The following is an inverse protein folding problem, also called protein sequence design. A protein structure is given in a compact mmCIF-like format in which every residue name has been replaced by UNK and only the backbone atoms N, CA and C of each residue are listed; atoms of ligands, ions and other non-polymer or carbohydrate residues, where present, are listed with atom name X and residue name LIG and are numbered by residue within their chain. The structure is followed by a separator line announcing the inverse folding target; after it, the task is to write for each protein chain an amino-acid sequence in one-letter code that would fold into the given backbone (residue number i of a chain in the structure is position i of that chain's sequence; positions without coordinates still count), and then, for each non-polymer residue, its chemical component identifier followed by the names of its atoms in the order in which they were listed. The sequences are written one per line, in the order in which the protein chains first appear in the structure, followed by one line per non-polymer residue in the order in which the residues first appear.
data_IF_572658909309
#
_entry.id   IF_572658909309
#
_cell.length_a   1.000
_cell.length_b   1.000
_cell.length_c   1.000
_cell.angle_alpha   90.00
_cell.angle_beta   90.00
_cell.angle_gamma   90.00
#
_symmetry.space_group_name_H-M   'P 1'
#
loop_
_entity.id
_entity.type
_entity.pdbx_description
1 polymer ?
#
# COMPACT_ATOMS: atom_id res chain seq x y z
N UNK A 1 14.17 5.25 12.79
CA UNK A 1 15.28 4.02 11.65
C UNK A 1 13.97 3.45 11.06
N UNK A 2 15.10 3.57 9.89
CA UNK A 2 14.82 3.07 8.24
C UNK A 2 13.91 1.61 8.27
N UNK A 3 14.04 0.85 9.35
CA UNK A 3 13.12 -0.37 9.49
C UNK A 3 11.74 0.28 9.53
N UNK A 4 11.64 1.10 10.55
CA UNK A 4 10.00 1.41 10.55
C UNK A 4 9.57 0.41 11.49
N UNK A 5 8.79 -0.30 11.27
CA UNK A 5 7.50 -1.27 11.68
C UNK A 5 8.05 -2.78 11.84
N UNK A 6 8.82 -2.69 10.75
CA UNK A 6 9.34 -4.30 10.09
C UNK A 6 11.00 -4.55 11.29
N UNK A 7 10.94 -5.79 11.84
CA UNK A 7 11.41 -5.96 12.52
C UNK A 7 12.58 -6.59 12.18
N UNK A 8 13.87 -6.10 12.42
CA UNK A 8 15.44 -6.06 12.15
C UNK A 8 15.46 -7.26 11.22
N UNK A 9 15.50 -8.49 11.69
CA UNK A 9 15.75 -9.79 11.18
C UNK A 9 14.95 -10.33 10.32
N UNK A 10 13.77 -9.25 9.67
CA UNK A 10 13.28 -9.68 8.70
C UNK A 10 13.67 -8.45 7.62
N UNK A 11 14.21 -7.26 7.66
CA UNK A 11 14.40 -6.13 6.75
C UNK A 11 15.75 -6.21 5.96
N UNK A 12 15.55 -6.76 4.56
CA UNK A 12 16.47 -7.14 4.04
C UNK A 12 17.82 -6.29 3.76
N UNK A 13 17.20 -4.71 3.92
CA UNK A 13 18.59 -4.33 3.74
C UNK A 13 19.96 -3.87 4.93
N UNK A 14 19.05 -4.90 6.05
CA UNK A 14 20.42 -5.60 7.34
C UNK A 14 20.85 -6.24 7.08
N UNK A 15 20.54 -6.94 5.97
CA UNK A 15 21.75 -8.57 5.37
C UNK A 15 22.78 -7.34 4.52
N UNK A 16 24.21 -8.54 4.96
CA UNK A 16 25.23 -8.01 4.02
C UNK A 16 25.19 -8.36 2.88
N UNK A 17 25.39 -8.33 1.61
CA UNK A 17 25.29 -8.93 0.26
C UNK A 17 25.31 -10.30 0.35
N UNK A 18 26.47 -10.33 1.11
CA UNK A 18 27.21 -11.99 1.19
C UNK A 18 26.05 -13.24 1.99
N UNK A 19 25.05 -12.34 3.08
CA UNK A 19 24.35 -12.68 3.68
C UNK A 19 22.80 -13.25 2.39
N UNK A 20 22.67 -12.36 1.80
CA UNK A 20 21.59 -12.14 0.77
C UNK A 20 22.06 -13.04 -0.30
N UNK A 21 23.29 -13.58 -0.54
CA UNK A 21 23.94 -14.41 -1.84
C UNK A 21 23.51 -16.04 -1.53
N UNK A 22 23.40 -15.97 0.52
CA UNK A 22 23.68 -17.36 0.92
C UNK A 22 22.27 -17.81 1.19
N UNK A 23 21.09 -16.71 1.54
CA UNK A 23 19.76 -17.23 1.19
C UNK A 23 19.50 -18.55 0.96
N UNK A 24 18.92 -19.44 1.91
CA UNK A 24 18.44 -20.77 0.88
C UNK A 24 16.69 -20.11 0.17
N UNK A 25 16.97 -21.10 -0.90
CA UNK A 25 15.40 -20.90 -1.68
C UNK A 25 15.03 -19.47 -1.63
N UNK A 26 16.06 -18.68 -2.43
CA UNK A 26 15.32 -17.06 -3.01
C UNK A 26 14.70 -17.32 -3.63
N UNK A 27 14.36 -18.21 -4.86
CA UNK A 27 13.07 -18.39 -5.66
C UNK A 27 11.31 -18.28 -4.68
N UNK A 28 11.47 -19.00 -3.85
CA UNK A 28 10.13 -18.95 -2.59
C UNK A 28 9.93 -18.08 -1.52
N UNK A 29 11.25 -17.31 -1.58
CA UNK A 29 11.11 -16.26 -0.34
C UNK A 29 10.50 -14.94 -1.32
N UNK A 30 9.73 -14.81 -0.38
CA UNK A 30 8.74 -13.29 -0.08
C UNK A 30 9.36 -12.48 -0.12
N UNK A 31 10.22 -11.32 -1.05
CA UNK A 31 10.46 -9.77 -0.84
C UNK A 31 9.21 -8.12 -0.96
N UNK A 32 8.95 -7.79 -0.03
CA UNK A 32 7.52 -6.95 0.48
C UNK A 32 8.04 -5.41 0.09
N UNK A 33 7.45 -4.78 -0.61
CA UNK A 33 7.50 -3.50 -0.62
C UNK A 33 6.43 -2.75 0.11
N UNK A 34 6.37 -2.14 0.52
CA UNK A 34 5.32 -1.05 0.95
C UNK A 34 5.31 0.02 0.78
N UNK A 35 4.35 0.73 0.16
CA UNK A 35 4.18 1.63 -0.96
C UNK A 35 2.94 2.67 -0.51
N UNK A 36 3.43 4.09 0.26
CA UNK A 36 2.71 5.02 0.10
C UNK A 36 2.49 6.00 -0.25
N UNK A 37 2.21 7.16 0.12
CA UNK A 37 2.43 8.99 -0.37
C UNK A 37 2.63 9.61 0.37
N UNK A 38 2.86 10.62 0.43
CA UNK A 38 2.92 11.75 0.84
C UNK A 38 2.10 12.69 0.83
N UNK A 39 0.69 12.72 0.90
CA UNK A 39 -0.46 14.08 0.98
C UNK A 39 -0.81 14.45 1.67
N UNK A 40 -1.83 15.39 1.25
CA UNK A 40 -3.22 16.39 2.35
C UNK A 40 -3.95 15.05 2.72
N UNK A 41 -4.06 14.48 4.53
CA UNK A 41 -5.46 14.20 4.75
C UNK A 41 -6.12 14.84 5.29
N UNK A 42 -6.65 16.12 4.84
CA UNK A 42 -7.39 16.85 5.94
C UNK A 42 -6.46 17.75 6.98
N UNK A 43 -7.46 18.90 7.88
CA UNK A 43 -6.46 19.01 8.50
C UNK A 43 -5.89 18.94 9.58
N UNK A 44 -6.86 17.19 10.01
CA UNK A 44 -6.88 16.26 11.02
C UNK A 44 -5.61 15.25 11.19
N UNK A 45 -5.30 14.72 10.27
CA UNK A 45 -4.08 13.71 9.92
C UNK A 45 -3.17 14.77 9.34
N UNK A 46 -1.54 13.42 10.05
CA UNK A 46 -0.14 13.86 8.92
C UNK A 46 -0.70 13.55 7.55
N UNK A 47 0.69 14.39 6.70
CA UNK A 47 0.80 14.21 5.41
C UNK A 47 0.94 12.70 4.64
N UNK A 48 1.84 11.85 6.22
CA UNK A 48 2.07 11.10 6.07
C UNK A 48 1.35 9.77 6.22
N UNK A 49 -0.32 10.01 6.12
CA UNK A 49 -1.23 9.11 6.06
C UNK A 49 -0.95 7.45 5.50
N UNK A 50 -0.62 7.48 4.44
CA UNK A 50 -0.54 6.13 3.68
C UNK A 50 1.08 5.54 3.96
N UNK A 51 1.74 6.37 4.10
CA UNK A 51 3.52 5.75 4.60
C UNK A 51 3.21 5.32 5.87
N UNK A 52 2.57 5.42 6.40
CA UNK A 52 2.18 4.78 7.95
C UNK A 52 1.82 4.24 8.32
N UNK A 53 0.56 3.64 7.48
CA UNK A 53 -0.39 3.06 7.20
C UNK A 53 0.22 1.82 6.54
N UNK A 54 0.80 1.52 5.37
CA UNK A 54 1.84 0.33 4.54
C UNK A 54 2.31 0.15 5.42
N UNK A 55 3.36 0.41 5.94
CA UNK A 55 4.91 0.46 7.04
C UNK A 55 4.35 -0.37 8.17
N UNK A 56 3.36 0.19 8.72
CA UNK A 56 2.74 -0.52 10.38
C UNK A 56 1.93 -1.44 9.74
N UNK A 57 1.14 -1.83 8.98
CA UNK A 57 0.32 -2.96 8.58
C UNK A 57 1.57 -4.30 7.97
N UNK A 58 2.24 -3.80 7.38
CA UNK A 58 3.29 -4.88 6.55
C UNK A 58 4.07 -5.20 7.39
N UNK A 59 4.88 -3.81 8.11
CA UNK A 59 5.71 -4.54 9.06
C UNK A 59 5.65 -5.38 10.15
N UNK A 60 3.93 -5.16 10.96
CA UNK A 60 3.77 -6.17 11.78
C UNK A 60 3.08 -7.32 11.19
N UNK A 61 2.68 -7.47 9.68
CA UNK A 61 2.38 -8.96 9.27
C UNK A 61 3.49 -9.58 9.35
N UNK A 62 4.41 -9.01 8.88
CA UNK A 62 6.46 -9.40 8.52
C UNK A 62 6.66 -9.90 10.41
N UNK A 63 6.34 -9.29 10.96
CA UNK A 63 6.43 -9.53 12.43
C UNK A 63 6.33 -10.87 13.05
N UNK A 64 4.63 -11.11 12.18
CA UNK A 64 3.57 -12.69 12.92
C UNK A 64 3.89 -13.55 12.25
N UNK A 65 4.82 -13.54 11.20
CA UNK A 65 4.79 -14.71 10.21
C UNK A 65 5.40 -15.90 10.66
N UNK A 66 5.15 -17.17 10.54
CA UNK A 66 5.24 -18.08 11.41
C UNK A 66 7.01 -18.00 10.57
N UNK A 67 8.58 -19.02 11.41
CA UNK A 67 9.38 -18.75 11.20
C UNK A 67 9.57 -19.69 9.82
N UNK A 68 9.11 -20.32 9.33
CA UNK A 68 9.41 -21.04 8.27
C UNK A 68 8.89 -20.74 7.16
N UNK A 69 8.44 -19.72 6.78
CA UNK A 69 7.68 -18.76 5.92
C UNK A 69 8.87 -17.53 5.63
N UNK A 70 9.87 -17.71 4.62
CA UNK A 70 11.15 -16.83 4.35
C UNK A 70 10.74 -15.28 3.78
N UNK A 71 10.27 -14.31 4.64
CA UNK A 71 9.94 -12.99 3.96
C UNK A 71 10.78 -11.97 4.72
N UNK A 72 11.16 -11.48 3.73
CA UNK A 72 11.46 -9.66 4.02
C UNK A 72 11.22 -8.50 3.43
N UNK A 73 10.75 -7.57 4.24
CA UNK A 73 10.48 -6.22 3.86
C UNK A 73 11.86 -5.34 3.23
N UNK A 74 11.12 -4.89 2.27
CA UNK A 74 11.94 -3.45 1.76
C UNK A 74 12.17 -2.25 2.54
N UNK A 75 13.14 -1.07 2.61
CA UNK A 75 11.77 0.71 2.86
C UNK A 75 11.22 0.37 2.23
N UNK A 76 10.22 1.46 3.06
CA UNK A 76 8.85 1.87 2.24
C UNK A 76 9.34 2.60 1.21
N UNK A 77 8.47 2.85 -0.21
CA UNK A 77 8.37 3.88 -0.75
C UNK A 77 7.58 5.11 -0.60
N UNK A 78 7.69 5.86 0.14
CA UNK A 78 6.69 6.63 0.72
C UNK A 78 6.68 8.36 -0.09
N UNK A 79 7.43 8.10 -1.40
CA UNK A 79 7.26 9.28 -2.53
C UNK A 79 6.10 8.57 -3.63
N UNK A 80 4.84 8.64 -3.84
CA UNK A 80 3.90 8.19 -4.58
C UNK A 80 3.39 9.46 -5.56
N UNK A 81 2.47 8.89 -6.53
CA UNK A 81 2.00 9.75 -7.73
C UNK A 81 0.75 10.09 -6.72
N UNK A 82 0.93 11.39 -6.73
CA UNK A 82 -0.62 11.85 -5.38
C UNK A 82 -1.02 13.42 -6.65
N UNK A 83 -1.21 13.08 -7.80
CA UNK A 83 -1.52 14.62 -8.46
C UNK A 83 -2.80 15.23 -7.98
N UNK A 84 -3.85 14.22 -7.74
CA UNK A 84 -5.24 14.53 -7.16
C UNK A 84 -4.78 15.84 -6.02
N UNK A 85 -3.90 15.72 -5.18
CA UNK A 85 -3.90 16.52 -3.66
C UNK A 85 -2.56 17.56 -4.17
N UNK A 86 -2.74 18.25 -5.74
CA UNK A 86 -1.61 18.31 -5.88
C UNK A 86 -1.86 20.52 -5.47
N UNK A 87 -3.00 20.31 -5.14
CA UNK A 87 -3.27 22.33 -4.79
C UNK A 87 -3.02 21.97 -3.52
N UNK A 88 -2.74 21.06 -2.53
CA UNK A 88 -3.06 21.48 -0.86
C UNK A 88 -1.31 21.07 -0.92
N UNK A 89 -0.90 22.08 0.66
CA UNK A 89 0.64 21.90 0.76
C UNK A 89 0.83 21.19 1.98
N UNK A 90 2.03 20.80 1.31
CA UNK A 90 2.82 19.32 2.00
C UNK A 90 2.69 18.24 1.22
N UNK A 91 1.71 18.16 0.41
CA UNK A 91 1.83 17.16 -0.80
C UNK A 91 3.22 16.72 -1.84
N UNK A 92 4.08 16.12 -1.19
CA UNK A 92 5.27 15.26 -1.99
C UNK A 92 5.52 14.43 -3.13
N UNK A 93 5.05 14.54 -4.59
CA UNK A 93 4.72 13.87 -5.38
C UNK A 93 5.85 13.49 -6.27
N UNK A 94 5.75 12.56 -6.98
CA UNK A 94 6.85 12.21 -8.16
C UNK A 94 5.68 11.76 -9.38
N UNK A 95 5.88 12.06 -10.57
CA UNK A 95 4.94 12.17 -11.62
C UNK A 95 4.91 10.33 -11.63
N UNK A 96 3.75 10.21 -12.73
CA UNK A 96 3.95 8.67 -12.74
C UNK A 96 4.37 8.03 -13.29
N UNK A 97 5.07 8.34 -14.30
CA UNK A 97 6.13 8.15 -15.15
C UNK A 97 7.41 7.81 -14.56
N UNK A 98 7.75 8.68 -13.56
CA UNK A 98 9.08 8.15 -12.85
C UNK A 98 8.32 7.36 -11.99
N UNK A 99 7.40 7.29 -11.12
CA UNK A 99 7.20 6.23 -10.25
C UNK A 99 7.21 4.90 -10.85
N UNK A 100 6.69 4.43 -12.12
CA UNK A 100 6.94 3.35 -12.97
C UNK A 100 8.01 3.14 -12.98
N UNK A 101 8.90 3.85 -13.59
CA UNK A 101 10.45 3.68 -14.16
C UNK A 101 11.29 3.23 -12.60
N UNK A 102 11.01 3.81 -11.69
CA UNK A 102 11.17 3.58 -10.08
C UNK A 102 10.91 2.02 -9.74
N UNK A 103 9.51 1.80 -10.32
CA UNK A 103 8.92 0.48 -9.64
C UNK A 103 9.39 -0.66 -10.31
N UNK A 104 9.62 -0.46 -11.58
CA UNK A 104 10.51 -1.09 -12.77
C UNK A 104 12.71 -1.36 -12.26
N UNK A 105 12.68 -0.63 -12.12
CA UNK A 105 14.01 -0.72 -11.41
C UNK A 105 14.17 -1.21 -9.91
N UNK A 106 13.34 -1.09 -9.26
CA UNK A 106 13.54 -2.11 -8.20
C UNK A 106 13.18 -3.51 -8.12
N UNK A 107 12.33 -4.22 -8.53
CA UNK A 107 11.27 -4.98 -9.69
C UNK A 107 13.05 -5.51 -9.98
N UNK A 108 13.87 -4.84 -11.27
CA UNK A 108 14.76 -5.85 -11.57
C UNK A 108 15.63 -5.93 -10.71
N UNK A 109 15.93 -5.26 -9.81
CA UNK A 109 17.51 -5.72 -8.74
C UNK A 109 17.03 -6.85 -7.55
N UNK A 110 15.35 -6.76 -7.58
CA UNK A 110 14.73 -7.85 -6.96
C UNK A 110 15.09 -9.17 -7.60
N UNK A 111 14.45 -9.10 -8.66
CA UNK A 111 15.11 -10.55 -9.70
C UNK A 111 16.73 -10.90 -10.10
N UNK A 112 17.54 -9.64 -10.10
CA UNK A 112 18.75 -10.13 -9.85
C UNK A 112 19.21 -10.28 -9.10
N UNK A 113 18.97 -9.99 -7.88
CA UNK A 113 19.52 -10.79 -6.47
C UNK A 113 19.34 -12.39 -6.14
N UNK A 114 18.09 -12.96 -7.08
CA UNK A 114 17.63 -14.28 -7.43
C UNK A 114 16.37 -14.50 -6.84
N UNK A 115 15.20 -13.70 -6.17
CA UNK A 115 13.88 -13.69 -5.49
C UNK A 115 13.45 -13.65 -6.87
N UNK A 116 12.12 -14.45 -6.42
CA UNK A 116 11.24 -14.85 -7.79
C UNK A 116 9.86 -14.38 -7.49
N UNK A 117 9.67 -13.98 -5.88
CA UNK A 117 8.25 -13.60 -5.15
C UNK A 117 8.60 -12.28 -4.91
N UNK A 118 7.66 -11.15 -5.80
CA UNK A 118 7.51 -9.79 -5.37
C UNK A 118 6.27 -8.98 -4.50
N UNK A 119 6.50 -9.15 -3.59
CA UNK A 119 4.95 -8.72 -3.33
C UNK A 119 5.21 -6.58 -3.07
N UNK A 120 3.96 -6.32 -3.82
CA UNK A 120 4.10 -4.71 -3.74
C UNK A 120 2.50 -4.17 -2.96
N UNK A 121 2.50 -3.97 -2.06
CA UNK A 121 1.80 -3.19 -1.01
C UNK A 121 1.22 -1.47 -0.88
N UNK A 122 0.53 -1.06 -1.70
CA UNK A 122 -0.02 -0.15 -1.52
C UNK A 122 -0.96 0.24 -0.65
N UNK A 123 -0.86 1.83 -0.11
CA UNK A 123 -2.05 2.17 0.83
C UNK A 123 -2.93 3.46 0.25
N UNK A 124 -2.37 4.13 -0.94
CA UNK A 124 -2.57 5.12 -1.62
C UNK A 124 -3.10 4.93 -2.71
N UNK A 125 -5.00 5.10 -3.06
CA UNK A 125 -5.34 5.52 -3.71
C UNK A 125 -5.26 5.79 -5.31
N UNK A 126 -4.57 6.77 -5.65
CA UNK A 126 -4.26 7.75 -6.98
C UNK A 126 -2.92 6.95 -7.57
N UNK A 127 -2.30 5.56 -7.24
CA UNK A 127 -1.30 5.27 -8.08
C UNK A 127 -1.24 3.37 -8.45
N UNK A 128 -2.26 2.98 -8.10
CA UNK A 128 -2.45 1.15 -7.98
C UNK A 128 -2.73 1.01 -9.60
N UNK A 129 -2.73 1.83 -10.61
CA UNK A 129 -2.46 1.82 -12.18
C UNK A 129 -1.14 1.64 -12.36
N UNK A 130 -0.26 2.53 -12.11
CA UNK A 130 1.20 2.53 -12.10
C UNK A 130 1.87 0.83 -11.62
N UNK A 131 1.59 0.57 -10.28
CA UNK A 131 1.83 -0.35 -10.29
C UNK A 131 1.49 -1.51 -11.02
N UNK A 132 0.02 -2.08 -11.29
CA UNK A 132 -0.22 -2.94 -12.14
C UNK A 132 0.34 -2.48 -13.36
N UNK A 133 0.88 -1.70 -13.82
CA UNK A 133 1.61 -1.57 -15.44
C UNK A 133 3.33 -2.54 -14.98
N UNK A 134 3.84 -1.65 -13.94
CA UNK A 134 5.49 -2.35 -13.57
C UNK A 134 5.29 -3.42 -13.32
N UNK A 135 4.26 -4.26 -13.09
CA UNK A 135 4.31 -5.71 -12.50
C UNK A 135 3.97 -6.46 -14.35
N UNK A 136 3.28 -5.83 -14.22
CA UNK A 136 3.04 -6.83 -16.34
C UNK A 136 3.67 -6.50 -16.89
N UNK A 137 5.33 -5.46 -16.88
CA UNK A 137 6.92 -5.20 -17.67
C UNK A 137 7.10 -5.98 -16.97
N UNK A 138 7.88 -6.16 -15.61
CA UNK A 138 8.47 -7.09 -15.21
C UNK A 138 7.76 -8.64 -15.55
N UNK A 139 6.87 -9.11 -15.39
CA UNK A 139 6.45 -10.38 -15.76
C UNK A 139 6.28 -10.74 -17.21
N UNK A 140 6.84 -9.85 -18.02
CA UNK A 140 6.84 -9.82 -19.35
C UNK A 140 8.18 -9.85 -19.65
N UNK A 141 9.18 -9.27 -19.11
CA UNK A 141 10.92 -9.26 -19.33
C UNK A 141 11.65 -10.61 -17.89
N UNK A 142 10.17 -10.86 -17.53
CA UNK A 142 11.30 -12.11 -16.71
C UNK A 142 10.26 -13.71 -16.53
N UNK A 143 9.91 -14.21 -17.33
CA UNK A 143 8.82 -15.46 -17.19
C UNK A 143 8.81 -16.02 -15.83
N UNK A 144 9.44 -16.27 -15.43
CA UNK A 144 9.37 -16.57 -13.88
C UNK A 144 9.29 -15.56 -12.47
N UNK A 145 9.05 -14.66 -12.79
CA UNK A 145 9.04 -13.35 -11.63
C UNK A 145 7.51 -13.50 -11.15
N UNK A 146 7.04 -13.98 -10.14
CA UNK A 146 5.39 -13.17 -9.52
C UNK A 146 5.76 -11.81 -9.14
N UNK A 147 5.19 -10.96 -9.48
CA UNK A 147 4.67 -9.80 -8.93
C UNK A 147 3.60 -9.21 -8.52
N UNK A 148 3.32 -9.39 -7.43
CA UNK A 148 1.67 -8.91 -7.08
C UNK A 148 1.49 -7.46 -6.49
N UNK A 149 0.84 -6.45 -7.09
CA UNK A 149 0.60 -5.69 -6.72
C UNK A 149 -0.72 -5.66 -6.27
N UNK A 150 -0.80 -5.09 -4.72
CA UNK A 150 -2.00 -5.13 -4.03
C UNK A 150 -2.31 -4.24 -3.43
N UNK A 151 -3.68 -3.87 -3.41
CA UNK A 151 -4.04 -2.81 -2.25
C UNK A 151 -4.60 -3.28 -1.11
N UNK A 152 -3.94 -1.96 -0.32
CA UNK A 152 -3.71 -2.70 1.20
C UNK A 152 -4.93 -2.93 2.40
N UNK A 153 -5.87 -2.63 1.86
CA UNK A 153 -7.26 -2.91 1.90
C UNK A 153 -8.20 -3.71 1.42
N UNK A 154 -7.79 -4.34 0.30
CA UNK A 154 -7.83 -5.08 -0.37
C UNK A 154 -7.57 -6.78 0.18
N UNK A 155 -8.00 -6.77 1.07
CA UNK A 155 -7.88 -8.00 1.85
C UNK A 155 -9.05 -8.21 2.64
N UNK A 156 -9.50 -9.24 3.69
CA UNK A 156 -10.21 -9.42 4.38
C UNK A 156 -9.99 -8.42 5.98
N UNK A 157 -11.05 -7.66 6.15
CA UNK A 157 -10.72 -6.71 7.00
C UNK A 157 -12.41 -6.08 7.98
N UNK A 158 -12.28 -5.63 8.84
CA UNK A 158 -13.12 -5.56 9.90
C UNK A 158 -13.60 -3.63 9.74
N UNK A 159 -12.85 -3.24 9.08
CA UNK A 159 -13.00 -1.46 8.97
C UNK A 159 -14.37 -1.04 8.40
N UNK A 160 -15.08 -2.00 7.28
CA UNK A 160 -16.91 -1.80 6.89
C UNK A 160 -17.68 -2.16 7.78
N UNK A 161 -17.13 -2.99 8.80
CA UNK A 161 -18.38 -3.11 10.25
C UNK A 161 -18.69 -1.92 10.88
N UNK A 162 -17.63 -1.24 11.14
CA UNK A 162 -17.36 0.36 11.76
C UNK A 162 -18.11 1.58 10.85
N UNK A 163 -18.48 1.44 9.60
CA UNK A 163 -18.66 2.38 9.00
C UNK A 163 -20.38 2.28 8.54
N UNK A 164 -20.62 3.12 8.59
CA UNK A 164 -22.78 3.92 8.08
C UNK A 164 -22.45 3.80 6.44
N UNK A 165 -23.70 3.46 6.41
CA UNK A 165 -23.69 2.94 4.94
C UNK A 165 -22.75 4.55 4.01
N UNK A 166 -23.48 5.24 3.65
CA UNK A 166 -23.37 6.49 3.61
C UNK A 166 -21.53 6.71 3.36
N UNK A 167 -20.78 6.40 4.98
CA UNK A 167 -19.22 6.16 4.46
C UNK A 167 -18.69 5.26 3.87
N UNK A 168 -19.46 4.29 3.85
CA UNK A 168 -18.74 2.74 2.84
C UNK A 168 -19.00 2.90 1.35
N UNK A 169 -19.98 3.89 1.08
CA UNK A 169 -20.67 4.36 -0.13
C UNK A 169 -19.51 5.62 -1.13
N UNK A 170 -19.04 6.14 0.14
CA UNK A 170 -18.67 8.12 -0.34
C UNK A 170 -17.48 8.10 0.29
N UNK A 171 -17.02 7.61 1.34
CA UNK A 171 -15.64 7.71 1.47
C UNK A 171 -14.49 7.69 0.57
N UNK A 172 -13.70 8.10 0.42
CA UNK A 172 -12.31 7.94 -0.03
C UNK A 172 -11.21 8.47 0.25
N UNK A 173 -10.86 9.33 1.55
CA UNK A 173 -9.93 9.89 1.70
C UNK A 173 -9.92 10.62 3.10
N UNK A 174 -8.93 10.40 3.91
CA UNK A 174 -9.28 10.97 5.56
C UNK A 174 -10.54 10.69 5.88
N UNK A 175 -11.27 9.70 6.25
CA UNK A 175 -12.68 9.47 6.24
C UNK A 175 -12.49 8.30 7.89
N UNK A 176 -13.69 7.70 8.07
CA UNK A 176 -13.11 7.17 9.41
C UNK A 176 -12.03 5.91 9.61
N UNK A 177 -11.86 5.09 8.55
CA UNK A 177 -10.96 4.01 8.65
C UNK A 177 -9.38 4.54 9.09
N UNK A 178 -9.28 5.77 7.78
CA UNK A 178 -7.51 5.88 8.20
C UNK A 178 -7.58 7.04 9.43
N UNK A 179 -8.25 7.86 9.88
CA UNK A 179 -8.39 8.53 11.00
C UNK A 179 -8.51 7.19 12.39
N UNK A 180 -9.22 6.09 12.45
CA UNK A 180 -9.25 4.86 12.78
C UNK A 180 -7.70 4.33 13.15
N UNK A 181 -6.90 3.94 12.37
CA UNK A 181 -5.87 3.18 11.83
C UNK A 181 -4.57 3.84 12.41
N UNK A 182 -4.73 5.00 11.99
CA UNK A 182 -3.19 6.35 12.96
C UNK A 182 -3.50 6.80 13.76
N UNK A 183 -4.46 6.48 14.78
CA UNK A 183 -4.80 6.88 16.15
C UNK A 183 -4.92 5.67 16.92
N UNK A 184 -4.48 4.71 16.13
CA UNK A 184 -3.63 2.86 16.56
C UNK A 184 -1.77 3.04 16.52
N UNK A 185 -1.81 3.19 15.24
CA UNK A 185 -0.51 3.38 14.60
C UNK A 185 0.54 4.85 15.01
N UNK A 186 -0.31 5.79 14.83
CA UNK A 186 0.25 7.59 15.82
C UNK A 186 -0.51 8.19 15.75
N UNK A 187 -0.83 7.87 17.38
CA UNK A 187 -1.85 8.74 17.77
C UNK A 187 -1.37 9.97 17.84
N UNK A 188 0.17 10.75 18.21
CA UNK A 188 0.23 11.73 18.60
C UNK A 188 0.33 13.01 17.31
N UNK A 189 -0.32 12.47 16.13
CA UNK A 189 -0.32 13.10 15.13
C UNK A 189 -1.62 13.00 14.18
N UNK A 190 -2.51 12.73 15.33
CA UNK A 190 -4.05 12.85 15.12
C UNK A 190 -4.56 14.03 15.82
N UNK A 191 -5.16 15.06 15.22
CA UNK A 191 -5.69 16.38 15.48
C UNK A 191 -7.09 16.24 15.57
N UNK A 192 -8.05 15.77 16.14
CA UNK A 192 -9.67 15.40 15.84
C UNK A 192 -10.15 16.98 16.17
N UNK A 193 -9.74 17.60 16.88
CA UNK A 193 -10.23 19.29 17.11
C UNK A 193 -10.07 19.82 15.37
N UNK A 194 -9.63 19.55 14.57
CA UNK A 194 -9.18 19.97 13.58
C UNK A 194 -10.16 19.39 12.64
N UNK A 195 -10.63 17.96 12.66
CA UNK A 195 -11.23 17.30 12.08
C UNK A 195 -12.83 18.17 11.17
N UNK A 196 -13.34 17.84 10.35
CA UNK A 196 -14.44 18.32 9.15
C UNK A 196 -14.85 16.87 8.65
N UNK A 197 -16.04 16.66 8.87
CA UNK A 197 -16.90 15.35 7.79
C UNK A 197 -17.15 16.44 6.27
N UNK A 198 -16.74 15.45 5.06
CA UNK A 198 -16.89 15.90 4.00
C UNK A 198 -16.88 15.00 2.58
N UNK A 199 -18.32 14.77 2.25
CA UNK A 199 -18.58 14.14 1.05
C UNK A 199 -18.87 14.40 -0.33
N UNK A 200 -18.65 13.90 -1.47
CA UNK A 200 -18.61 14.26 -2.65
C UNK A 200 -19.75 14.30 -2.94
N UNK A 201 -20.13 14.96 -3.87
CA UNK A 201 -22.03 15.13 -4.50
C UNK A 201 -22.62 13.65 -4.89
N UNK A 202 -22.99 13.32 -5.09
CA UNK A 202 -23.71 12.05 -5.61
C UNK A 202 -23.72 12.01 -6.95
N UNK A 203 -23.18 11.18 -7.56
CA UNK A 203 -23.06 10.95 -8.86
C UNK A 203 -23.90 9.91 -9.44
N UNK A 204 -24.49 9.99 -10.74
CA UNK A 204 -25.27 9.11 -11.32
C UNK A 204 -25.02 8.07 -11.25
N UNK A 205 -25.78 7.19 -11.10
CA UNK A 205 -25.96 5.51 -10.83
C UNK A 205 -24.93 4.71 -11.73
N UNK A 206 -24.70 5.28 -13.08
CA UNK A 206 -23.77 4.79 -14.14
C UNK A 206 -22.71 5.49 -14.07
N UNK A 207 -21.77 6.10 -13.13
CA UNK A 207 -20.90 7.24 -13.24
C UNK A 207 -20.87 6.91 -11.35
N UNK A 208 -18.82 6.99 -11.54
CA UNK A 208 -18.69 6.75 -9.83
C UNK A 208 -16.96 8.23 -9.87
N UNK A 209 -16.82 8.26 -8.73
CA UNK A 209 -15.42 8.27 -8.55
C UNK A 209 -14.09 7.50 -8.32
N UNK A 210 -14.51 6.37 -7.71
CA UNK A 210 -13.83 5.49 -7.35
C UNK A 210 -14.41 3.93 -8.15
N UNK A 211 -15.06 3.31 -8.78
CA UNK A 211 -15.78 3.12 -9.14
C UNK A 211 -15.57 2.67 -10.94
N UNK A 212 -16.59 1.96 -11.34
CA UNK A 212 -16.27 1.88 -13.21
C UNK A 212 -18.04 2.34 -13.55
N UNK A 213 -17.53 3.14 -14.78
CA UNK A 213 -16.42 4.00 -15.08
C UNK A 213 -16.06 4.87 -14.14
N UNK A 214 -14.82 4.90 -13.81
CA UNK A 214 -14.16 6.11 -12.56
C UNK A 214 -14.20 7.56 -13.54
N UNK A 215 -14.49 8.35 -13.26
CA UNK A 215 -14.59 9.98 -13.15
C UNK A 215 -12.93 10.46 -12.79
N UNK A 216 -12.26 11.47 -13.41
CA UNK A 216 -10.83 11.43 -13.00
C UNK A 216 -11.54 12.87 -12.50
N UNK A 217 -10.38 13.51 -10.78
CA UNK A 217 -11.00 14.34 -10.38
C UNK A 217 -9.64 14.59 -9.28
N UNK A 218 -9.49 15.49 -8.82
CA UNK A 218 -8.89 16.42 -7.85
C UNK A 218 -9.34 16.50 -6.42
N UNK A 219 -8.62 16.21 -5.34
CA UNK A 219 -9.80 16.60 -4.29
C UNK A 219 -9.94 18.14 -3.61
N UNK A 220 -9.84 19.20 -4.78
CA UNK A 220 -10.41 20.33 -4.76
C UNK A 220 -11.84 20.17 -5.28
N UNK A 221 -12.28 19.69 -6.00
CA UNK A 221 -13.11 19.34 -6.83
C UNK A 221 -14.10 18.52 -5.93
N UNK A 222 -14.06 18.37 -4.43
CA UNK A 222 -15.37 18.23 -3.72
C UNK A 222 -15.03 18.95 -2.39
N UNK A 223 -14.34 20.00 -2.33
CA UNK A 223 -14.42 20.84 -1.62
C UNK A 223 -13.03 21.51 -0.87
N UNK A 224 -12.71 22.39 -0.18
CA UNK A 224 -11.31 22.87 0.46
C UNK A 224 -10.81 22.28 1.74
N UNK A 225 -11.34 21.51 2.30
CA UNK A 225 -10.64 20.27 3.24
C UNK A 225 -10.02 19.46 3.05
N UNK A 226 -10.01 19.11 1.69
CA UNK A 226 -9.17 17.43 1.54
C UNK A 226 -10.03 16.27 2.24
N UNK A 227 -10.54 16.30 2.58
CA UNK A 227 -11.50 15.21 3.04
C UNK A 227 -12.37 14.79 2.53
N UNK A 228 -12.59 13.35 1.99
CA UNK A 228 -13.48 13.34 1.48
C UNK A 228 -14.43 11.50 2.58
N UNK A 229 -14.98 11.78 3.63
CA UNK A 229 -15.54 11.02 4.38
C UNK A 229 -15.81 11.48 5.42
N UNK A 230 -16.00 10.89 6.80
CA UNK A 230 -16.60 11.21 7.97
C UNK A 230 -15.53 11.10 9.41
N UNK A 231 -14.79 11.90 9.66
CA UNK A 231 -13.54 11.18 10.40
C UNK A 231 -14.42 10.91 12.25
N UNK A 232 -15.13 11.95 12.75
CA UNK A 232 -15.63 11.78 13.79
C UNK A 232 -16.19 10.89 13.88
N UNK A 233 -16.63 9.35 13.77
CA UNK A 233 -16.86 8.53 14.46
C UNK A 233 -15.88 7.15 14.76
N UNK A 234 -14.62 8.12 14.56
CA UNK A 234 -12.97 7.11 14.24
C UNK A 234 -12.93 7.12 16.13
N UNK A 235 -12.67 5.63 16.36
CA UNK A 235 -11.80 5.59 17.77
C UNK A 235 -10.75 4.95 18.11
N UNK A 236 -9.45 4.79 18.47
CA UNK A 236 -8.15 4.19 18.98
C UNK A 236 -8.81 2.67 18.73
N UNK A 237 -9.84 2.43 19.54
CA UNK A 237 -10.20 0.73 19.58
C UNK A 237 -10.81 0.20 18.36
N UNK A 238 -11.55 0.71 17.28
CA UNK A 238 -11.33 0.89 16.45
C UNK A 238 -10.35 0.43 15.12
N UNK A 239 -9.60 1.63 15.25
CA UNK A 239 -7.83 1.44 14.62
C UNK A 239 -7.75 0.23 15.14
N UNK A 240 -6.89 -0.09 16.33
CA UNK A 240 -6.36 -1.64 16.98
C UNK A 240 -7.03 -2.73 15.89
N UNK A 241 -8.57 -2.88 16.18
CA UNK A 241 -9.23 -4.09 15.74
C UNK A 241 -9.00 -4.06 14.12
N UNK A 242 -9.08 -2.34 13.45
CA UNK A 242 -8.80 -2.72 11.47
C UNK A 242 -6.90 -2.87 11.17
N UNK A 243 -6.62 -2.93 11.88
CA UNK A 243 -5.02 -3.05 12.22
C UNK A 243 -4.83 -4.89 12.63
N UNK A 244 -5.10 -5.00 13.24
CA UNK A 244 -5.30 -6.41 13.67
C UNK A 244 -6.02 -7.23 12.60
N UNK A 245 -7.22 -6.62 12.41
CA UNK A 245 -7.68 -7.54 11.01
C UNK A 245 -6.39 -7.56 9.81
N UNK A 246 -6.30 -6.50 9.08
CA UNK A 246 -5.21 -6.30 8.34
C UNK A 246 -4.19 -7.26 8.24
N UNK A 247 -3.28 -6.79 9.63
CA UNK A 247 -2.27 -7.99 9.59
C UNK A 247 -2.43 -9.25 9.58
N UNK A 248 -3.30 -9.76 10.21
CA UNK A 248 -4.16 -11.45 10.02
C UNK A 248 -3.92 -11.94 8.75
N UNK A 249 -4.97 -11.31 7.74
CA UNK A 249 -5.06 -11.35 6.28
C UNK A 249 -3.83 -11.33 5.68
N UNK A 250 -3.20 -9.93 5.76
CA UNK A 250 -1.36 -10.15 5.39
C UNK A 250 -0.37 -11.41 5.32
N UNK A 251 -0.89 -11.80 6.87
CA UNK A 251 0.12 -12.89 7.34
C UNK A 251 -0.38 -14.49 6.38
N UNK A 252 -1.87 -14.28 6.43
CA UNK A 252 -2.60 -15.35 5.61
C UNK A 252 -1.65 -14.92 3.73
N UNK A 253 -2.02 -14.43 3.39
CA UNK A 253 -1.31 -13.70 1.92
C UNK A 253 0.14 -13.69 1.40
N UNK A 254 1.22 -13.42 2.39
CA UNK A 254 2.23 -13.61 2.53
C UNK A 254 2.50 -15.09 2.45
N UNK A 255 2.26 -15.89 3.04
CA UNK A 255 1.87 -17.65 3.40
C UNK A 255 1.64 -18.06 1.92
N UNK A 256 0.37 -17.88 1.77
CA UNK A 256 0.18 -18.40 0.57
C UNK A 256 0.85 -18.14 -0.64
N UNK A 257 1.67 -16.83 -0.62
CA UNK A 257 2.31 -16.08 -1.98
C UNK A 257 3.55 -17.15 -1.89
N UNK A 258 3.84 -17.25 -0.18
CA UNK A 258 5.29 -17.66 -0.14
C UNK A 258 5.07 -19.83 -1.46
N UNK A 259 3.82 -20.43 -0.37
CA UNK A 259 3.44 -21.33 -1.18
C UNK A 259 3.32 -21.67 -2.06
N UNK A 260 2.54 -20.56 -3.90
CA UNK A 260 2.24 -20.17 -4.71
C UNK A 260 3.27 -20.96 -5.37
N UNK A 261 2.79 -22.02 -6.41
CA UNK A 261 3.37 -22.75 -7.54
C UNK A 261 2.96 -22.09 -8.87
N UNK A 262 3.41 -20.90 -9.01
CA UNK A 262 2.42 -20.20 -10.44
C UNK A 262 3.86 -20.54 -11.66
N UNK A 263 3.13 -20.69 -12.66
CA UNK A 263 3.82 -21.37 -13.69
C UNK A 263 4.69 -21.17 -13.89
N UNK A 264 6.22 -21.24 -13.25
CA UNK A 264 7.64 -21.22 -14.43
C UNK A 264 7.53 -22.28 -15.55
N UNK A 265 7.37 -20.82 -16.55
CA UNK A 265 7.37 -21.85 -18.17
C UNK A 265 9.53 -20.76 -17.74
N UNK A 266 10.02 -22.28 -18.62
CA UNK A 266 11.29 -22.00 -18.68
C UNK A 266 11.95 -20.85 -19.67
N UNK A 267 10.32 -20.94 -21.04
CA UNK A 267 10.07 -19.81 -22.22
C UNK A 267 10.61 -18.59 -21.31
N UNK A 268 11.75 -18.00 -22.33
CA UNK A 268 12.23 -16.43 -22.06
C UNK A 268 11.23 -15.67 -22.98
N UNK A 269 10.19 -14.94 -22.92
CA UNK A 269 9.45 -14.12 -23.52
C UNK A 269 9.90 -13.67 -24.53
N UNK A 270 9.57 -13.11 -26.24
CA UNK A 270 9.52 -12.31 -27.05
C UNK A 270 10.61 -11.48 -26.91
N UNK A 271 11.74 -10.75 -27.02
CA UNK A 271 12.50 -9.65 -27.22
C UNK A 271 10.85 -8.54 -27.69
N UNK A 272 10.65 -7.74 -27.10
CA UNK A 272 9.28 -6.52 -27.96
C UNK A 272 10.88 -5.77 -28.54
N UNK A 273 10.46 -5.58 -29.71
CA UNK A 273 11.64 -5.17 -30.64
C UNK A 273 11.87 -3.49 -30.24
#
# INVERSE_FOLDING_TARGET
MLHAYTPPHRFLPYLSWTDIAALPDKANTVIVLPVGAIEQHGPHLPCAVDAIITAGVMGQALAALPAEVPAFGMPALVYGKSDEHIHFPGTLLVDGVTLLNTMIALGESVYRAGFRKWLIVNSHGGQPQVMEMAARELRIRHGDFTVLPHFVWRVSNVAGSFMTERERRLSMHAGHAETAILMALAPDTVHMERAVANYPPEFPKSLSTDGRPAAAWTARDFGDSGVIGDPFPATPAQGQAILDSLVASWVEGITDLHHLQWPARDEAPPRLA
#
